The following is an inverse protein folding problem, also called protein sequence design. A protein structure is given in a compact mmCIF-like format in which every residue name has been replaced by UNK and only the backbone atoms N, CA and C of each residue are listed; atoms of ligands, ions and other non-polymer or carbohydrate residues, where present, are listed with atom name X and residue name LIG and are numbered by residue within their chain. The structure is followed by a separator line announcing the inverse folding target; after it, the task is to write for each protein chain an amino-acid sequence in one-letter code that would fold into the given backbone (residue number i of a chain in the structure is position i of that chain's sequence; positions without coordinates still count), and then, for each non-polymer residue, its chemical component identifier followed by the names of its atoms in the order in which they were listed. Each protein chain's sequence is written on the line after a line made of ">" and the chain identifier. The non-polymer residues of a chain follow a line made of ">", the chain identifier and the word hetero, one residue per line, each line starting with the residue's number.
data_IF_993628795635
#
_entry.id   IF_993628795635
#
_cell.length_a   1.000
_cell.length_b   1.000
_cell.length_c   1.000
_cell.angle_alpha   90.00
_cell.angle_beta   90.00
_cell.angle_gamma   90.00
#
_symmetry.space_group_name_H-M   'P 1'
#
loop_
_entity.id
_entity.type
_entity.pdbx_description
1 polymer ?
#
# COMPACT_ATOMS: atom_id res chain seq x y z
N UNK A 1 -1.88 4.50 -11.74
CA UNK A 1 -1.64 3.29 -10.17
C UNK A 1 -3.04 3.18 -9.97
N UNK A 2 -3.61 2.16 -9.08
CA UNK A 2 -5.13 1.86 -8.84
C UNK A 2 -5.16 2.58 -7.52
N UNK A 3 -6.08 2.98 -7.61
CA UNK A 3 -6.85 3.82 -5.90
C UNK A 3 -6.58 3.33 -5.09
N UNK A 4 -7.77 1.61 -5.58
CA UNK A 4 -7.66 0.48 -3.69
C UNK A 4 -6.66 0.24 -3.70
N UNK A 5 -5.20 -0.04 -4.65
CA UNK A 5 -4.26 -0.45 -4.11
C UNK A 5 -3.04 0.70 -2.99
N UNK A 6 -3.48 1.91 -3.29
CA UNK A 6 -3.02 3.09 -2.52
C UNK A 6 -4.00 3.16 -1.46
N UNK A 7 -5.17 2.82 -1.18
CA UNK A 7 -6.03 2.70 0.08
C UNK A 7 -5.51 1.52 0.93
N UNK A 8 -5.30 0.78 0.29
CA UNK A 8 -5.16 -0.74 1.22
C UNK A 8 -3.13 0.22 1.86
N UNK A 9 -2.44 0.16 1.62
CA UNK A 9 -1.39 0.35 1.74
C UNK A 9 -1.59 1.86 2.60
N UNK A 10 -2.60 2.87 2.42
CA UNK A 10 -2.62 4.24 3.41
C UNK A 10 -2.75 3.54 5.17
N UNK A 11 -4.18 2.31 4.57
CA UNK A 11 -4.36 1.86 6.00
C UNK A 11 -3.28 0.93 6.73
N UNK A 12 -2.75 0.45 5.93
CA UNK A 12 -1.46 -0.64 6.40
C UNK A 12 -0.78 0.41 7.70
N UNK A 13 -0.27 1.40 7.21
CA UNK A 13 0.51 2.34 7.60
C UNK A 13 -0.49 3.17 8.95
N UNK A 14 -1.29 3.34 8.90
CA UNK A 14 -2.27 4.16 9.73
C UNK A 14 -2.42 4.07 10.99
N UNK A 15 -1.91 2.74 11.08
CA UNK A 15 -2.04 2.66 12.56
C UNK A 15 -3.35 1.45 13.26
N UNK A 16 -4.26 1.78 12.07
CA UNK A 16 -5.54 1.23 12.90
C UNK A 16 -6.76 0.30 12.16
N UNK A 17 -5.06 -0.53 11.49
CA UNK A 17 -5.93 -1.58 10.45
C UNK A 17 -6.41 -3.11 11.53
N UNK A 18 -7.73 -3.30 11.23
CA UNK A 18 -8.36 -4.09 12.14
C UNK A 18 -7.87 -5.69 11.59
N UNK A 19 -8.73 -6.56 12.54
CA UNK A 19 -8.29 -7.88 12.28
C UNK A 19 -9.77 -8.35 10.79
N UNK A 20 -10.55 -7.57 10.81
CA UNK A 20 -11.67 -7.49 9.91
C UNK A 20 -11.14 -7.06 8.64
N UNK A 21 -10.19 -5.85 8.81
CA UNK A 21 -9.48 -5.20 7.46
C UNK A 21 -8.60 -5.82 7.38
N UNK A 22 -7.51 -6.60 7.96
CA UNK A 22 -6.76 -7.90 7.07
C UNK A 22 -7.68 -8.85 6.74
N UNK A 23 -8.87 -9.22 6.84
CA UNK A 23 -9.36 -10.32 6.07
C UNK A 23 -10.28 -9.54 4.45
N UNK A 24 -10.46 -8.37 4.87
CA UNK A 24 -11.04 -7.97 3.78
C UNK A 24 -9.58 -7.90 2.68
N UNK A 25 -8.64 -7.33 3.16
CA UNK A 25 -7.30 -7.29 2.33
C UNK A 25 -7.16 -8.26 1.44
N UNK A 26 -6.83 -9.49 2.70
CA UNK A 26 -6.60 -10.93 2.33
C UNK A 26 -7.52 -11.59 0.94
N UNK A 27 -9.09 -11.53 1.25
CA UNK A 27 -9.76 -11.60 -0.28
C UNK A 27 -10.03 -10.58 -1.60
N UNK A 28 -9.59 -9.44 -1.41
CA UNK A 28 -9.12 -8.43 -2.54
C UNK A 28 -8.01 -9.06 -3.11
N UNK A 29 -7.01 -8.88 -2.12
CA UNK A 29 -5.76 -9.29 -2.97
C UNK A 29 -5.92 -10.91 -3.65
N UNK A 30 -6.29 -11.58 -3.06
CA UNK A 30 -6.67 -13.44 -3.89
C UNK A 30 -7.62 -13.28 -4.39
N UNK A 31 -8.63 -11.97 -5.29
CA UNK A 31 -9.72 -12.23 -5.95
C UNK A 31 -9.39 -11.97 -7.33
N UNK A 32 -7.78 -11.28 -7.64
CA UNK A 32 -7.65 -11.31 -8.87
C UNK A 32 -6.12 -10.50 -8.98
N UNK A 33 -5.29 -11.59 -9.71
CA UNK A 33 -3.91 -11.29 -9.74
C UNK A 33 -3.30 -9.70 -9.66
N UNK A 34 -4.43 -9.31 -10.70
CA UNK A 34 -4.10 -7.97 -10.75
C UNK A 34 -4.20 -6.80 -9.72
N UNK A 35 -4.86 -7.57 -8.73
CA UNK A 35 -4.77 -6.57 -7.56
C UNK A 35 -3.41 -6.87 -6.37
N UNK A 36 -3.03 -7.75 -6.64
CA UNK A 36 -1.76 -8.36 -5.90
C UNK A 36 -0.56 -7.38 -6.65
N UNK A 37 -0.59 -7.64 -7.73
CA UNK A 37 0.60 -7.08 -8.42
C UNK A 37 0.62 -5.42 -8.57
N UNK A 38 -1.16 -4.68 -8.19
CA UNK A 38 -1.20 -2.87 -8.42
C UNK A 38 -0.43 -2.68 -7.03
N UNK A 39 -1.05 -3.97 -5.99
CA UNK A 39 -0.75 -3.52 -4.25
C UNK A 39 1.05 -3.99 -4.16
N UNK A 40 1.58 -4.59 -5.07
CA UNK A 40 3.25 -4.49 -4.53
C UNK A 40 4.02 -3.26 -5.37
N UNK A 41 3.26 -3.00 -6.34
CA UNK A 41 3.33 -1.48 -7.31
C UNK A 41 3.40 0.08 -6.26
N UNK A 42 2.08 -0.84 -5.68
CA UNK A 42 1.97 1.14 -5.12
C UNK A 42 2.71 0.89 -3.52
N UNK A 43 3.43 -0.21 -2.75
CA UNK A 43 4.10 -0.36 -1.99
C UNK A 43 5.81 0.27 -2.43
N UNK A 44 6.00 -0.30 -3.60
CA UNK A 44 7.14 0.40 -4.19
C UNK A 44 7.24 1.97 -4.21
N UNK A 45 6.08 2.42 -4.90
CA UNK A 45 6.15 3.96 -5.14
C UNK A 45 5.98 4.51 -3.90
N UNK A 46 5.39 3.83 -2.69
CA UNK A 46 5.25 4.69 -1.69
C UNK A 46 6.87 4.50 -0.69
N UNK A 47 7.65 3.88 -1.22
CA UNK A 47 9.13 3.67 -0.63
C UNK A 47 10.04 4.53 -1.69
N UNK A 48 9.59 4.52 -2.50
CA UNK A 48 10.13 5.30 -3.36
C UNK A 48 9.97 7.37 -3.09
N UNK A 49 8.63 7.38 -2.82
CA UNK A 49 8.49 8.76 -2.38
C UNK A 49 9.32 8.79 -1.23
N UNK A 50 9.24 8.20 -0.40
CA UNK A 50 9.39 8.48 1.27
C UNK A 50 11.06 8.46 1.13
N UNK A 51 12.02 7.72 0.07
CA UNK A 51 13.00 7.84 0.31
C UNK A 51 13.59 9.41 -0.73
N UNK A 52 12.72 9.66 -1.51
CA UNK A 52 12.67 11.33 -2.01
C UNK A 52 12.96 11.96 -1.28
N UNK A 53 11.61 12.03 -0.19
CA UNK A 53 11.57 13.05 0.99
C UNK A 53 12.71 13.13 1.91
N UNK A 54 13.28 11.66 2.45
CA UNK A 54 14.77 11.85 3.15
C UNK A 54 15.48 12.58 2.89
N UNK A 55 15.99 12.37 1.34
CA UNK A 55 16.73 12.70 0.75
C UNK A 55 16.69 14.11 0.46
N UNK A 56 15.96 14.86 0.45
CA UNK A 56 15.37 16.35 0.03
C UNK A 56 15.38 16.82 1.63
N UNK A 57 15.49 16.02 3.26
CA UNK A 57 15.72 16.58 3.84
C UNK A 57 16.82 16.55 4.71
N UNK A 58 17.75 15.55 3.95
CA UNK A 58 19.07 15.48 4.61
C UNK A 58 20.13 16.70 4.10
N UNK A 59 19.46 17.66 3.33
CA UNK A 59 20.29 19.01 3.24
C UNK A 59 20.57 20.43 4.46
#
# INVERSE_FOLDING_TARGET
>A
MERESLSWVNRLHSGAFSVEDADAFRRWRSSDPANEAAFVEAIRFRRRVGEMLRSARQD
#
